data_IF_051291974208
#
_entry.id   IF_051291974208
#
_cell.length_a   1.000
_cell.length_b   1.000
_cell.length_c   1.000
_cell.angle_alpha   90.00
_cell.angle_beta   90.00
_cell.angle_gamma   90.00
#
_symmetry.space_group_name_H-M   'P 1'
#
loop_
_entity.id
_entity.type
_entity.pdbx_description
1 polymer ?
#
# COMPACT_ATOMS: atom_id res chain seq x y z
N UNK A 1 13.95 39.81 -7.50
CA UNK A 1 12.72 38.89 -7.38
C UNK A 1 11.77 39.11 -5.91
N UNK A 2 10.77 39.71 -6.38
CA UNK A 2 9.92 40.42 -5.28
C UNK A 2 9.34 39.02 -4.50
N UNK A 3 9.11 39.09 -2.98
CA UNK A 3 8.73 38.19 -2.20
C UNK A 3 7.59 37.24 -2.97
N UNK A 4 6.48 37.69 -3.77
CA UNK A 4 5.12 37.22 -4.20
C UNK A 4 5.29 36.46 -5.04
N UNK A 5 6.61 37.25 -5.95
CA UNK A 5 7.17 36.34 -7.24
C UNK A 5 7.50 34.73 -6.96
N UNK A 6 8.22 35.03 -5.85
CA UNK A 6 9.38 33.75 -5.03
C UNK A 6 8.09 32.52 -4.25
N UNK A 7 6.99 33.31 -3.57
CA UNK A 7 6.15 32.37 -3.25
C UNK A 7 5.18 31.81 -4.26
N UNK A 8 5.37 32.65 -5.76
CA UNK A 8 4.14 31.80 -6.71
C UNK A 8 5.38 30.84 -7.45
N UNK A 9 6.67 30.72 -7.24
CA UNK A 9 7.83 29.36 -8.10
C UNK A 9 8.08 28.74 -6.96
N UNK A 10 7.94 28.68 -5.49
CA UNK A 10 7.71 27.72 -4.49
C UNK A 10 6.38 27.00 -4.31
N UNK A 11 5.07 27.68 -4.64
CA UNK A 11 3.83 26.92 -4.81
C UNK A 11 3.85 26.06 -5.94
N UNK A 12 4.16 26.27 -7.22
CA UNK A 12 4.57 25.74 -8.60
C UNK A 12 5.07 24.47 -8.16
N UNK A 13 6.67 24.56 -7.74
CA UNK A 13 7.48 23.77 -7.25
C UNK A 13 7.37 22.75 -6.90
N UNK A 14 6.34 22.69 -5.28
CA UNK A 14 6.41 22.19 -4.16
C UNK A 14 4.59 21.25 -4.94
N UNK A 15 3.99 21.74 -5.54
CA UNK A 15 3.13 21.25 -6.48
C UNK A 15 3.30 20.21 -7.43
N UNK A 16 4.24 20.51 -8.01
CA UNK A 16 4.61 19.81 -8.87
C UNK A 16 5.76 18.27 -8.32
N UNK A 17 6.64 18.70 -7.23
CA UNK A 17 7.33 18.14 -6.23
C UNK A 17 6.01 16.91 -5.50
N UNK A 18 5.15 17.31 -4.94
CA UNK A 18 4.02 16.42 -4.62
C UNK A 18 2.97 15.36 -5.83
N UNK A 19 3.35 16.17 -7.32
CA UNK A 19 2.77 15.06 -7.94
C UNK A 19 3.65 14.06 -7.94
N UNK A 20 5.27 13.95 -8.28
CA UNK A 20 6.37 13.42 -8.28
C UNK A 20 6.15 12.40 -7.14
N UNK A 21 5.81 12.62 -6.11
CA UNK A 21 5.92 11.69 -4.88
C UNK A 21 4.94 11.04 -5.15
N UNK A 22 3.34 12.02 -5.44
CA UNK A 22 2.29 10.75 -5.60
C UNK A 22 2.59 9.82 -6.56
N UNK A 23 3.22 10.10 -7.92
CA UNK A 23 3.35 8.71 -9.51
C UNK A 23 3.93 7.76 -8.47
N UNK A 24 5.45 8.70 -7.88
CA UNK A 24 6.33 7.71 -7.76
C UNK A 24 5.67 6.54 -6.59
N UNK A 25 4.80 7.34 -5.72
CA UNK A 25 4.16 6.20 -4.92
C UNK A 25 3.37 5.37 -5.13
N UNK A 26 2.61 5.62 -5.85
CA UNK A 26 1.52 4.56 -7.22
C UNK A 26 2.81 3.48 -7.50
N UNK A 27 3.81 4.32 -8.31
CA UNK A 27 4.69 2.84 -8.75
C UNK A 27 5.45 2.03 -8.17
N UNK A 28 5.86 2.64 -6.66
CA UNK A 28 5.84 1.96 -5.61
C UNK A 28 5.27 0.69 -5.55
N UNK A 29 3.80 0.82 -4.91
CA UNK A 29 3.21 0.54 -4.83
C UNK A 29 2.16 -1.08 -5.65
N UNK A 30 2.04 -0.86 -6.92
CA UNK A 30 2.40 -1.52 -7.72
C UNK A 30 3.78 -2.90 -8.14
N UNK A 31 4.86 -2.01 -7.83
CA UNK A 31 6.27 -2.86 -7.76
C UNK A 31 6.28 -3.67 -6.09
N UNK A 32 5.84 -3.56 -5.52
CA UNK A 32 5.54 -3.73 -4.12
C UNK A 32 4.70 -5.50 -4.30
N UNK A 33 3.48 -4.73 -4.81
CA UNK A 33 2.67 -5.86 -5.29
C UNK A 33 3.41 -7.25 -5.74
N UNK A 34 4.28 -6.52 -7.34
CA UNK A 34 4.67 -7.70 -8.30
C UNK A 34 5.81 -8.42 -7.17
N UNK A 35 6.53 -7.93 -6.42
CA UNK A 35 7.39 -8.31 -5.72
C UNK A 35 6.86 -9.75 -4.66
N UNK A 36 5.68 -9.65 -4.49
CA UNK A 36 4.78 -10.79 -3.47
C UNK A 36 5.29 -10.42 -1.94
N UNK A 37 5.30 -9.18 -1.56
CA UNK A 37 5.81 -8.98 -0.26
C UNK A 37 3.84 -8.64 0.46
N UNK A 38 3.39 -8.05 -0.45
CA UNK A 38 1.56 -8.26 0.11
C UNK A 38 0.50 -8.57 -1.31
N UNK A 39 0.19 -9.36 -1.01
CA UNK A 39 -1.07 -9.87 -1.74
C UNK A 39 -2.30 -8.92 -2.06
N UNK A 40 -2.25 -8.17 -2.89
CA UNK A 40 -3.59 -7.18 -2.52
C UNK A 40 -5.00 -7.64 -3.31
N UNK A 41 -4.84 -9.01 -4.05
CA UNK A 41 -5.87 -9.00 -4.86
C UNK A 41 -6.65 -10.39 -3.69
N UNK A 42 -5.92 -10.64 -2.97
CA UNK A 42 -6.35 -11.74 -1.12
C UNK A 42 -7.21 -10.73 -0.70
N UNK A 43 -6.74 -9.89 -0.35
CA UNK A 43 -7.39 -9.03 1.14
C UNK A 43 -8.54 -8.33 -0.07
N UNK A 44 -8.43 -8.20 -1.17
CA UNK A 44 -9.67 -7.57 -2.21
C UNK A 44 -10.75 -9.03 -2.12
N UNK A 45 -10.36 -9.89 -2.07
CA UNK A 45 -11.05 -10.84 -2.34
C UNK A 45 -11.78 -11.62 -1.05
N UNK A 46 -11.19 -10.94 0.57
CA UNK A 46 -11.59 -11.29 1.45
C UNK A 46 -13.42 -10.06 2.16
N UNK A 47 -13.47 -9.37 0.90
CA UNK A 47 -14.23 -8.75 0.90
C UNK A 47 -15.82 -9.17 -0.26
N UNK A 48 -15.32 -10.20 -0.61
CA UNK A 48 -16.73 -10.78 -1.38
C UNK A 48 -17.02 -12.09 -0.58
N UNK A 49 -15.94 -12.73 0.59
CA UNK A 49 -15.78 -13.86 1.58
C UNK A 49 -15.95 -13.32 2.45
N UNK A 50 -16.69 -12.56 3.03
CA UNK A 50 -16.98 -11.98 4.40
C UNK A 50 -17.84 -12.87 5.53
N UNK A 51 -18.52 -14.08 5.11
CA UNK A 51 -19.41 -14.82 5.88
C UNK A 51 -18.87 -15.50 7.34
N UNK A 52 -18.71 -15.38 8.49
CA UNK A 52 -18.43 -16.03 9.97
C UNK A 52 -17.55 -17.07 9.36
N UNK A 53 -18.39 -18.26 8.93
CA UNK A 53 -17.73 -19.41 8.57
C UNK A 53 -16.51 -19.26 7.54
N UNK A 54 -15.95 -18.28 6.84
CA UNK A 54 -15.46 -18.35 6.13
C UNK A 54 -13.68 -18.29 6.51
N UNK A 55 -12.55 -19.27 5.73
CA UNK A 55 -11.75 -19.35 6.30
C UNK A 55 -10.78 -17.83 6.47
N UNK A 56 -10.28 -18.06 7.49
CA UNK A 56 -8.78 -16.51 7.81
C UNK A 56 -8.31 -16.29 6.38
N UNK A 57 -8.28 -14.79 6.31
CA UNK A 57 -7.12 -14.56 4.66
C UNK A 57 -6.05 -15.17 5.21
N UNK A 58 -5.48 -14.64 6.25
CA UNK A 58 -3.86 -14.97 7.21
C UNK A 58 -4.10 -15.79 8.42
N UNK A 59 -3.01 -16.50 7.92
CA UNK A 59 -3.06 -18.09 8.94
C UNK A 59 -2.53 -17.29 10.15
N UNK A 60 -3.22 -17.72 11.39
CA UNK A 60 -2.46 -17.41 12.56
C UNK A 60 -1.55 -17.98 13.20
N UNK A 61 -0.04 -17.67 13.42
CA UNK A 61 1.16 -17.67 13.70
C UNK A 61 0.68 -19.06 14.71
N UNK A 62 0.15 -18.75 16.03
CA UNK A 62 -0.29 -19.75 17.12
C UNK A 62 -0.44 -21.33 16.18
N UNK A 63 -1.25 -21.32 15.22
CA UNK A 63 -1.95 -22.50 15.10
C UNK A 63 -0.73 -23.25 14.16
N UNK A 64 0.40 -22.44 13.43
CA UNK A 64 1.51 -22.96 12.76
C UNK A 64 2.46 -23.90 13.58
N UNK A 65 2.95 -23.15 14.67
CA UNK A 65 3.83 -24.01 15.74
C UNK A 65 3.12 -25.26 16.42
N UNK A 66 2.06 -25.56 16.53
CA UNK A 66 1.34 -26.73 16.60
C UNK A 66 1.87 -28.07 15.81
N UNK A 67 1.61 -27.29 14.68
CA UNK A 67 1.55 -28.18 13.26
C UNK A 67 3.00 -28.88 12.83
N UNK A 68 3.92 -28.46 13.28
CA UNK A 68 5.30 -28.83 13.02
C UNK A 68 5.99 -29.39 14.51
N UNK A 69 4.90 -29.76 15.52
CA UNK A 69 5.93 -30.56 16.68
C UNK A 69 4.70 -31.49 16.57
N UNK A 70 4.00 -31.94 15.45
CA UNK A 70 3.39 -33.25 15.42
C UNK A 70 3.71 -34.59 14.25
#
# INVERSE_FOLDING_TARGET
>A
MEIRELQGYANFFLTMFLAFLLYGYIIHLYRSEKKGEKDYEKYADMALHDEVSDIPVDANPKTLDNKDKE
#
